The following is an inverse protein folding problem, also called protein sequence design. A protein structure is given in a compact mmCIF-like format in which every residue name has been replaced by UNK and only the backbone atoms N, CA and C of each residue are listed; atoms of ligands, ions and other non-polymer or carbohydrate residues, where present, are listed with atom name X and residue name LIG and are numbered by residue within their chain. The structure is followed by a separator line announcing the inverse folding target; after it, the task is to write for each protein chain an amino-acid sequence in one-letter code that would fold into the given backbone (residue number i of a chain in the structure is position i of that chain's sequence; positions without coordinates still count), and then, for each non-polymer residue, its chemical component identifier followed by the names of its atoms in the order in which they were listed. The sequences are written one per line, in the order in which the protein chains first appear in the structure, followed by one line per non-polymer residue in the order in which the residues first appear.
data_IF_488374496755
#
_entry.id   IF_488374496755
#
_cell.length_a   1.000
_cell.length_b   1.000
_cell.length_c   1.000
_cell.angle_alpha   90.00
_cell.angle_beta   90.00
_cell.angle_gamma   90.00
#
_symmetry.space_group_name_H-M   'P 1'
#
loop_
_entity.id
_entity.type
_entity.pdbx_description
1 polymer ?
#
# COMPACT_ATOMS: atom_id res chain seq x y z
N UNK A 1 -20.09 -12.99 1.40
CA UNK A 1 -20.10 -11.78 0.74
C UNK A 1 -18.72 -11.52 0.05
N UNK A 2 -18.73 -11.06 -0.90
CA UNK A 2 -17.10 -10.15 -1.27
C UNK A 2 -16.31 -8.96 -1.84
N UNK A 3 -15.11 -8.99 -1.02
CA UNK A 3 -14.39 -8.02 -1.23
C UNK A 3 -14.21 -7.64 -3.06
N UNK A 4 -14.60 -8.17 -4.35
CA UNK A 4 -14.77 -6.97 -5.70
C UNK A 4 -16.13 -7.26 -6.00
N UNK A 5 -16.27 -5.80 -6.10
CA UNK A 5 -17.45 -6.02 -6.54
C UNK A 5 -18.32 -6.66 -7.87
N UNK A 6 -17.63 -6.66 -8.80
CA UNK A 6 -17.69 -7.27 -10.09
C UNK A 6 -17.79 -8.87 -9.54
N UNK A 7 -17.87 -9.67 -8.86
CA UNK A 7 -17.73 -11.09 -8.52
C UNK A 7 -19.26 -11.41 -8.03
N UNK A 8 -19.88 -10.14 -7.37
CA UNK A 8 -21.59 -10.51 -7.00
C UNK A 8 -22.29 -10.80 -7.95
N UNK A 9 -22.50 -10.60 -9.38
CA UNK A 9 -23.12 -11.14 -10.12
C UNK A 9 -22.46 -12.85 -10.60
N UNK A 10 -21.56 -13.15 -10.63
CA UNK A 10 -21.24 -14.14 -11.04
C UNK A 10 -21.15 -14.86 -10.13
N UNK A 11 -21.14 -14.93 -8.33
CA UNK A 11 -21.76 -16.01 -7.49
C UNK A 11 -23.13 -16.04 -7.95
N UNK A 12 -24.04 -14.79 -7.90
CA UNK A 12 -25.73 -14.60 -8.08
C UNK A 12 -25.92 -15.86 -9.20
N UNK A 13 -24.86 -16.28 -10.36
CA UNK A 13 -25.53 -16.76 -11.66
C UNK A 13 -24.50 -18.58 -11.21
N UNK A 14 -23.95 -18.21 -9.73
CA UNK A 14 -23.75 -20.24 -9.42
C UNK A 14 -24.75 -20.39 -8.20
N UNK A 15 -25.68 -19.44 -8.32
CA UNK A 15 -27.23 -20.02 -7.40
C UNK A 15 -26.61 -19.71 -5.56
N UNK A 16 -25.25 -18.85 -5.46
CA UNK A 16 -25.02 -18.48 -4.71
C UNK A 16 -25.54 -16.98 -3.92
N UNK A 17 -26.00 -16.82 -2.98
CA UNK A 17 -26.10 -15.53 -2.21
C UNK A 17 -25.13 -15.48 -2.25
N UNK A 18 -24.64 -14.01 -3.25
CA UNK A 18 -23.51 -12.81 -2.71
C UNK A 18 -24.50 -11.09 -2.49
N UNK A 19 -23.20 -10.75 -1.91
CA UNK A 19 -23.31 -8.95 -2.03
C UNK A 19 -22.00 -8.63 -1.25
N UNK A 20 -21.60 -7.25 -2.11
CA UNK A 20 -20.40 -6.63 -1.60
C UNK A 20 -20.14 -6.38 0.07
N UNK A 21 -18.81 -6.34 0.02
CA UNK A 21 -18.60 -5.66 1.47
C UNK A 21 -17.19 -5.33 1.18
N UNK A 22 -16.09 -3.91 1.37
CA UNK A 22 -14.82 -3.67 1.06
C UNK A 22 -14.23 -4.49 2.47
N UNK A 23 -12.81 -4.69 2.32
CA UNK A 23 -11.69 -4.69 3.58
C UNK A 23 -12.55 -4.19 5.02
N UNK A 24 -12.45 -4.17 5.93
CA UNK A 24 -11.88 -3.69 7.48
C UNK A 24 -10.81 -3.90 7.98
N UNK A 25 -10.79 -3.36 8.79
CA UNK A 25 -9.49 -3.15 9.59
C UNK A 25 -9.72 -3.48 11.23
N UNK A 26 -8.98 -4.24 11.99
CA UNK A 26 -9.01 -4.64 13.23
C UNK A 26 -8.51 -3.36 14.13
N UNK A 27 -9.70 -2.73 14.81
CA UNK A 27 -9.62 -1.70 15.70
C UNK A 27 -8.47 -1.85 17.14
N UNK A 28 -8.37 -3.12 16.99
CA UNK A 28 -7.48 -3.35 18.51
C UNK A 28 -6.22 -3.00 17.90
N UNK A 29 -5.97 -3.53 16.74
CA UNK A 29 -4.82 -3.47 16.36
C UNK A 29 -4.37 -2.07 15.40
N UNK A 30 -5.45 -1.89 14.34
CA UNK A 30 -4.93 -0.40 13.57
C UNK A 30 -6.10 0.93 14.13
N UNK A 31 -5.07 1.41 14.90
CA UNK A 31 -5.64 2.49 15.98
C UNK A 31 -4.43 3.59 16.41
N UNK A 32 -5.07 4.59 16.34
CA UNK A 32 -3.96 5.95 16.75
C UNK A 32 -2.95 5.61 18.39
N UNK A 33 -1.81 5.66 17.89
CA UNK A 33 -0.50 5.49 18.79
C UNK A 33 -0.05 6.66 18.79
N UNK A 34 0.78 7.04 19.55
CA UNK A 34 1.93 7.89 19.83
C UNK A 34 2.89 8.29 18.36
N UNK A 35 3.53 8.78 17.95
CA UNK A 35 4.30 8.96 16.83
C UNK A 35 5.60 8.13 17.41
N UNK A 36 6.40 7.42 16.19
CA UNK A 36 7.80 7.01 17.02
C UNK A 36 9.16 7.66 15.91
N UNK A 37 9.84 8.24 16.81
CA UNK A 37 10.81 8.73 15.62
C UNK A 37 11.63 7.69 15.20
N UNK A 38 11.07 6.42 15.31
CA UNK A 38 12.07 5.55 14.58
C UNK A 38 11.53 5.36 12.92
N UNK A 39 9.89 6.03 12.77
CA UNK A 39 9.68 5.82 11.73
C UNK A 39 9.32 7.18 11.25
N UNK A 40 9.85 8.49 11.93
CA UNK A 40 9.83 9.83 10.92
C UNK A 40 10.05 9.95 9.80
N UNK A 41 9.33 9.38 8.90
CA UNK A 41 9.58 10.13 7.57
C UNK A 41 8.42 11.05 7.19
N UNK A 42 8.81 11.79 5.60
CA UNK A 42 7.76 12.13 5.32
C UNK A 42 7.27 12.02 4.82
N UNK A 43 7.57 10.45 3.87
CA UNK A 43 6.65 9.12 3.29
C UNK A 43 7.00 8.07 3.50
N UNK A 44 6.25 6.93 3.73
CA UNK A 44 6.20 5.35 3.76
C UNK A 44 5.39 4.91 2.56
N UNK A 45 5.78 3.59 2.93
CA UNK A 45 5.23 3.18 1.81
C UNK A 45 5.67 1.43 2.35
N UNK A 46 4.28 0.64 2.73
CA UNK A 46 4.47 -0.37 3.55
C UNK A 46 3.82 -1.09 1.93
N UNK A 47 4.65 -2.10 1.76
CA UNK A 47 3.94 -2.95 0.59
C UNK A 47 5.11 -4.07 -0.20
N UNK A 48 5.12 -5.09 -0.70
CA UNK A 48 6.07 -5.68 -1.53
C UNK A 48 6.04 -5.43 -3.12
N UNK A 49 7.53 -5.24 -3.53
CA UNK A 49 7.07 -4.94 -4.56
C UNK A 49 6.41 -6.05 -5.50
N UNK A 50 6.72 -5.50 -7.20
CA UNK A 50 5.64 -6.58 -8.18
C UNK A 50 6.32 -7.34 -8.10
N UNK A 51 5.92 -8.90 -8.86
CA UNK A 51 6.38 -9.47 -9.53
C UNK A 51 6.93 -9.49 -11.12
N UNK A 52 5.71 -9.35 -11.64
CA UNK A 52 6.06 -9.58 -13.23
C UNK A 52 5.87 -7.38 -13.71
N UNK A 53 4.99 -6.71 -12.60
CA UNK A 53 4.93 -5.46 -13.01
C UNK A 53 4.00 -5.40 -14.49
N UNK A 54 3.31 -6.39 -14.01
CA UNK A 54 2.28 -6.57 -15.57
C UNK A 54 0.86 -6.10 -15.27
N UNK A 55 0.59 -4.75 -13.83
CA UNK A 55 -0.81 -5.50 -13.14
C UNK A 55 -0.53 -3.37 -13.00
N UNK A 56 -2.03 -2.97 -13.08
CA UNK A 56 -1.84 -1.55 -12.20
C UNK A 56 -0.95 -1.21 -11.42
N UNK A 57 -0.46 -1.72 -10.35
CA UNK A 57 0.92 -1.74 -9.51
C UNK A 57 2.28 -1.05 -9.83
N UNK A 58 2.28 -1.23 -11.64
CA UNK A 58 3.38 -0.22 -11.88
C UNK A 58 2.78 0.88 -12.29
N UNK A 59 1.82 1.08 -12.80
CA UNK A 59 1.23 2.52 -13.08
C UNK A 59 1.42 3.54 -11.62
N UNK A 60 0.44 2.85 -10.53
CA UNK A 60 0.54 3.23 -9.23
C UNK A 60 2.24 3.46 -8.49
N UNK A 61 2.91 2.62 -9.08
CA UNK A 61 4.15 3.14 -9.03
C UNK A 61 5.17 4.40 -9.60
N UNK A 62 4.51 4.21 -11.06
CA UNK A 62 4.86 5.34 -11.23
C UNK A 62 4.73 7.20 -11.70
N UNK A 63 3.01 6.58 -10.68
CA UNK A 63 2.55 7.96 -10.42
C UNK A 63 2.76 8.15 -9.24
N UNK A 64 3.22 7.74 -8.01
CA UNK A 64 3.43 7.79 -6.97
C UNK A 64 4.40 7.61 -6.51
N UNK A 65 5.27 6.94 -6.68
CA UNK A 65 6.32 6.64 -6.09
C UNK A 65 7.60 7.35 -6.81
N UNK A 66 7.86 7.33 -8.13
CA UNK A 66 8.48 8.19 -9.00
C UNK A 66 8.76 9.51 -8.64
N UNK A 67 7.83 10.14 -8.80
CA UNK A 67 8.10 11.81 -8.52
C UNK A 67 8.86 12.07 -7.10
N UNK A 68 8.28 11.31 -5.92
CA UNK A 68 8.37 11.31 -4.40
C UNK A 68 10.04 11.00 -4.32
N UNK A 69 10.42 10.11 -5.65
CA UNK A 69 12.39 9.63 -5.38
C UNK A 69 12.68 10.36 -6.16
N UNK A 70 12.45 10.75 -7.08
CA UNK A 70 13.60 11.74 -7.87
C UNK A 70 13.73 13.54 -7.39
N UNK A 71 12.30 13.27 -6.69
CA UNK A 71 12.62 14.90 -5.79
C UNK A 71 13.66 14.53 -4.61
N UNK A 72 14.12 13.40 -4.24
CA UNK A 72 14.99 13.05 -2.77
C UNK A 72 13.88 13.15 -1.52
N UNK A 73 12.98 12.84 -1.30
CA UNK A 73 11.88 13.28 -0.48
C UNK A 73 12.21 12.26 1.01
N UNK A 74 12.74 12.54 2.63
CA UNK A 74 12.59 11.52 3.14
C UNK A 74 11.37 10.46 3.45
N UNK A 75 12.19 9.23 2.40
CA UNK A 75 11.03 8.12 1.83
C UNK A 75 11.59 6.51 2.56
N UNK A 76 10.85 6.09 2.89
CA UNK A 76 11.09 4.29 3.53
C UNK A 76 9.92 3.68 2.88
N UNK A 77 10.69 2.63 2.07
CA UNK A 77 9.70 1.43 1.34
C UNK A 77 10.62 0.34 2.28
N UNK A 78 9.10 -0.23 2.88
CA UNK A 78 8.69 -1.81 3.81
C UNK A 78 7.97 -2.70 2.42
N UNK A 79 9.28 -3.81 2.62
CA UNK A 79 8.33 -4.74 2.08
C UNK A 79 9.57 -5.85 1.27
N UNK A 80 8.88 -7.27 0.35
CA UNK A 80 9.75 -8.05 -0.05
C UNK A 80 9.76 -6.85 -1.54
N UNK A 81 11.17 -8.11 -1.97
CA UNK A 81 11.11 -7.50 -3.95
C UNK A 81 11.43 -6.58 -3.93
N UNK A 82 11.56 -5.19 -3.36
CA UNK A 82 12.15 -4.00 -4.09
C UNK A 82 13.62 -4.54 -4.14
N UNK A 83 14.18 -4.81 -3.53
CA UNK A 83 16.15 -5.20 -4.04
C UNK A 83 15.80 -5.88 -5.59
N UNK A 84 14.65 -6.50 -6.21
CA UNK A 84 14.33 -6.83 -7.45
C UNK A 84 13.75 -5.90 -8.68
N UNK A 85 13.59 -4.27 -8.05
CA UNK A 85 12.97 -3.36 -8.64
C UNK A 85 13.79 -3.46 -9.91
N UNK A 86 12.41 -3.10 -10.82
CA UNK A 86 13.13 -3.68 -12.45
C UNK A 86 13.27 -1.68 -12.87
N UNK A 87 14.42 -1.27 -12.48
CA UNK A 87 14.73 0.25 -13.28
C UNK A 87 14.44 0.03 -14.37
N UNK A 88 15.30 -0.58 -15.68
CA UNK A 88 14.66 -0.20 -16.71
C UNK A 88 13.01 -0.48 -16.78
N UNK A 89 12.51 -1.14 -17.19
CA UNK A 89 11.19 -1.08 -16.92
C UNK A 89 10.41 0.44 -16.52
N UNK A 90 10.65 0.66 -15.41
CA UNK A 90 9.83 1.90 -14.37
C UNK A 90 10.79 2.84 -14.96
N UNK A 91 11.55 3.20 -15.49
CA UNK A 91 12.38 4.43 -16.07
C UNK A 91 12.76 5.36 -14.70
N UNK A 92 13.06 4.90 -13.69
CA UNK A 92 13.91 5.47 -12.96
C UNK A 92 14.43 4.37 -11.94
N UNK A 93 15.84 4.93 -10.65
CA UNK A 93 16.04 4.11 -9.99
C UNK A 93 15.76 4.17 -8.25
N UNK A 94 15.67 2.94 -7.67
CA UNK A 94 15.77 3.36 -6.44
C UNK A 94 16.68 3.18 -5.28
N UNK A 95 16.97 4.44 -5.02
CA UNK A 95 18.11 4.59 -3.92
C UNK A 95 17.91 3.53 -2.81
N UNK A 96 19.07 2.70 -2.96
CA UNK A 96 19.47 1.54 -1.44
C UNK A 96 18.90 2.37 -0.15
N UNK A 97 19.05 3.29 0.17
CA UNK A 97 18.87 3.86 2.02
C UNK A 97 17.75 4.01 1.90
N UNK A 98 16.76 4.10 0.52
CA UNK A 98 15.18 3.62 1.19
C UNK A 98 14.39 2.54 1.37
N UNK A 99 15.51 1.53 0.74
CA UNK A 99 14.73 0.16 1.33
C UNK A 99 15.20 -0.06 2.69
N UNK A 100 14.24 -0.36 3.43
CA UNK A 100 13.84 -0.80 4.49
C UNK A 100 14.26 -2.66 4.88
N UNK A 101 14.15 -3.06 3.58
CA UNK A 101 13.31 -4.51 4.10
C UNK A 101 12.24 -5.58 4.99
N UNK A 102 11.76 -5.78 5.23
CA UNK A 102 10.66 -6.60 5.56
C UNK A 102 10.47 -5.79 7.11
N UNK A 103 9.09 -5.91 7.27
CA UNK A 103 8.88 -4.80 8.49
C UNK A 103 7.64 -6.30 9.17
N UNK A 104 7.59 -6.41 10.15
CA UNK A 104 7.20 -6.71 11.20
C UNK A 104 5.96 -6.54 10.99
N UNK A 105 4.53 -7.69 10.82
CA UNK A 105 3.32 -6.85 10.88
C UNK A 105 2.69 -6.29 11.99
N UNK A 106 3.82 -6.52 13.45
CA UNK A 106 2.97 -5.45 14.43
C UNK A 106 3.36 -4.21 14.57
N UNK A 107 4.53 -3.83 13.64
CA UNK A 107 5.48 -3.09 13.87
C UNK A 107 4.83 -1.70 12.18
N UNK A 108 3.73 -2.33 11.57
CA UNK A 108 3.30 -1.59 10.89
C UNK A 108 2.05 -0.71 11.21
N UNK A 109 1.41 -0.71 12.09
CA UNK A 109 0.43 0.49 12.81
C UNK A 109 1.89 1.69 13.44
N UNK A 110 2.68 1.31 13.79
CA UNK A 110 3.75 2.30 14.03
C UNK A 110 4.19 3.14 13.09
N UNK A 111 4.24 2.84 11.60
CA UNK A 111 4.47 3.20 10.42
C UNK A 111 3.46 3.95 10.23
N UNK A 112 2.03 3.72 10.30
CA UNK A 112 0.99 4.55 9.79
C UNK A 112 0.93 6.14 11.28
N UNK A 113 1.16 5.98 12.16
CA UNK A 113 1.15 6.91 13.01
C UNK A 113 2.44 7.65 12.86
N UNK A 114 3.76 7.18 12.70
CA UNK A 114 4.36 8.41 12.27
C UNK A 114 5.04 9.02 11.11
N UNK A 115 4.67 8.16 10.26
CA UNK A 115 5.11 8.61 8.54
C UNK A 115 3.72 10.12 8.29
N UNK A 116 4.32 11.01 7.93
CA UNK A 116 3.32 12.16 7.18
C UNK A 116 2.37 11.51 6.66
N UNK A 117 2.95 10.85 5.57
CA UNK A 117 2.33 10.82 4.32
C UNK A 117 2.34 8.73 4.22
N UNK A 118 1.46 8.32 4.30
CA UNK A 118 1.69 6.97 3.46
C UNK A 118 1.16 6.51 2.54
N UNK A 119 2.08 6.32 0.89
CA UNK A 119 1.12 5.67 -0.21
C UNK A 119 0.94 4.34 -0.53
N UNK A 120 -0.35 4.15 -0.89
CA UNK A 120 -1.13 2.96 -1.13
C UNK A 120 -0.66 2.63 -2.69
N UNK A 121 0.00 1.64 -3.00
CA UNK A 121 0.06 1.02 -4.03
C UNK A 121 -1.77 -0.03 -4.22
N UNK A 122 -1.95 0.56 -6.09
CA UNK A 122 -3.41 0.05 -6.31
C UNK A 122 -2.62 -1.72 -6.80
N UNK A 123 -3.23 -2.65 -7.22
CA UNK A 123 -3.34 -3.73 -8.10
C UNK A 123 -4.48 -3.70 -9.30
N UNK A 124 -5.83 -3.34 -8.99
CA UNK A 124 -6.59 -2.64 -9.28
C UNK A 124 -7.80 -1.56 -9.30
N UNK A 125 -8.38 -1.50 -10.47
CA UNK A 125 -9.15 0.32 -10.28
C UNK A 125 -10.36 0.28 -9.85
N UNK A 126 -10.76 -0.95 -8.86
CA UNK A 126 -12.71 -1.04 -8.51
C UNK A 126 -12.75 -1.48 -7.44
N UNK A 127 -11.25 -1.76 -6.79
CA UNK A 127 -11.33 -2.39 -5.54
C UNK A 127 -10.15 -1.50 -4.38
N UNK A 128 -10.53 -1.73 -3.36
CA UNK A 128 -10.13 -0.69 -2.41
C UNK A 128 -9.04 -2.25 -1.49
N UNK A 129 -7.89 -1.60 -1.72
CA UNK A 129 -6.93 -2.51 -0.85
C UNK A 129 -7.13 -2.57 0.43
N UNK A 130 -6.64 -3.57 1.50
CA UNK A 130 -6.90 -4.27 2.85
C UNK A 130 -5.49 -2.91 3.54
N UNK A 131 -4.68 -2.10 2.85
CA UNK A 131 -4.03 -1.49 3.55
C UNK A 131 -4.90 0.24 3.59
N UNK A 132 -5.63 0.41 2.46
CA UNK A 132 -6.37 1.84 2.73
C UNK A 132 -6.72 2.00 4.25
N UNK A 133 -7.64 0.63 4.77
CA UNK A 133 -8.54 0.65 5.86
C UNK A 133 -7.53 0.35 7.01
N UNK A 134 -6.31 -0.19 7.07
CA UNK A 134 -5.61 -0.29 7.87
C UNK A 134 -4.74 1.01 8.17
N UNK A 135 -4.37 1.67 6.97
CA UNK A 135 -3.54 3.11 7.07
C UNK A 135 -4.96 4.20 8.13
N UNK A 136 -6.12 4.12 7.51
CA UNK A 136 -6.71 4.61 8.47
C UNK A 136 -7.32 4.55 9.53
N UNK A 137 -7.71 3.59 9.61
CA UNK A 137 -7.73 2.90 10.99
C UNK A 137 -6.48 3.10 12.55
N UNK A 138 -5.65 3.33 11.77
CA UNK A 138 -4.30 3.67 12.37
C UNK A 138 -3.87 5.38 12.50
N UNK A 139 -5.03 6.29 12.09
CA UNK A 139 -5.02 7.50 11.84
C UNK A 139 -4.17 8.11 10.85
N UNK A 140 -3.59 7.40 10.01
CA UNK A 140 -2.33 7.65 9.19
C UNK A 140 -3.35 8.77 8.20
N UNK A 141 -2.30 9.01 6.93
CA UNK A 141 -3.13 9.89 5.83
C UNK A 141 -2.54 8.80 4.80
N UNK A 142 -3.06 8.53 4.18
CA UNK A 142 -2.84 8.33 3.01
C UNK A 142 -3.51 8.58 1.62
N UNK A 143 -2.36 8.14 0.94
CA UNK A 143 -2.18 8.93 -0.67
C UNK A 143 -2.15 7.57 -1.39
N UNK A 144 -3.36 7.79 -2.98
CA UNK A 144 -2.79 6.69 -3.80
C UNK A 144 -3.73 7.16 -4.90
N UNK A 145 -3.74 6.19 -5.95
CA UNK A 145 -4.22 6.58 -7.10
C UNK A 145 -5.89 6.00 -7.33
N UNK A 146 -6.96 6.71 -8.06
CA UNK A 146 -8.20 6.43 -8.03
C UNK A 146 -8.27 4.93 -8.65
N UNK A 147 -9.58 4.42 -7.59
CA UNK A 147 -9.99 3.38 -8.09
C UNK A 147 -11.24 3.47 -8.40
#
# INVERSE_FOLDING_TARGET
MTIHPDSVNKYRELGLPAGHLDFGCNPEFNKYEPPSSKYDYDVALVGNGGKDWKSDRKDSVQILLRPLVERSYNLAIWGKRWDRFNEELMGFKLPKHMLKGELPYEETNKVYNSAKIIIGLQNDQTMLTSRTFEVLGSGGFLLTVPT
#
